data_IF_098583303365
#
_entry.id   IF_098583303365
#
_cell.length_a   1.000
_cell.length_b   1.000
_cell.length_c   1.000
_cell.angle_alpha   90.00
_cell.angle_beta   90.00
_cell.angle_gamma   90.00
#
_symmetry.space_group_name_H-M   'P 1'
#
loop_
_entity.id
_entity.type
_entity.pdbx_description
1 polymer ?
#
# COMPACT_ATOMS: atom_id res chain seq x y z
N UNK A 1 8.36 88.13 56.92
CA UNK A 1 7.51 87.11 57.58
C UNK A 1 7.55 85.87 57.56
N UNK A 2 8.86 85.24 57.57
CA UNK A 2 8.47 84.77 59.30
C UNK A 2 7.08 83.43 58.86
N UNK A 3 7.79 81.81 58.93
CA UNK A 3 7.41 80.62 59.61
C UNK A 3 5.81 79.61 59.94
N UNK A 4 5.76 79.00 59.68
CA UNK A 4 6.18 77.75 60.58
C UNK A 4 5.97 76.68 60.21
N UNK A 5 6.80 75.75 61.06
CA UNK A 5 7.28 74.02 60.54
C UNK A 5 7.00 73.27 61.64
N UNK A 6 6.83 72.05 61.34
CA UNK A 6 7.01 70.51 61.92
C UNK A 6 5.29 70.20 62.55
N UNK A 7 4.97 68.86 62.84
CA UNK A 7 5.15 67.49 62.09
C UNK A 7 4.24 66.81 63.26
N UNK A 8 4.35 65.38 63.55
CA UNK A 8 4.53 64.06 62.72
C UNK A 8 3.89 63.09 62.68
N UNK A 9 4.27 62.09 62.04
CA UNK A 9 4.50 60.59 61.24
C UNK A 9 3.29 59.84 62.45
N UNK A 10 2.60 59.06 61.53
CA UNK A 10 2.38 57.33 62.05
C UNK A 10 2.41 56.76 60.48
N UNK A 11 3.22 55.49 60.78
CA UNK A 11 3.53 54.59 59.33
C UNK A 11 2.09 53.33 59.42
N UNK A 12 2.12 52.72 58.17
CA UNK A 12 1.94 51.64 57.80
C UNK A 12 2.24 50.80 56.69
N UNK A 13 2.93 49.97 56.35
CA UNK A 13 3.52 49.64 55.84
C UNK A 13 3.21 49.24 54.61
N UNK A 14 3.97 49.37 53.26
CA UNK A 14 3.75 48.76 51.98
C UNK A 14 3.30 46.65 51.56
N UNK A 15 2.31 46.50 51.45
CA UNK A 15 2.05 45.33 50.54
C UNK A 15 2.12 45.27 49.40
N UNK A 16 3.74 44.57 48.88
CA UNK A 16 3.75 44.24 47.80
C UNK A 16 2.74 43.10 47.25
N UNK A 17 1.94 43.15 46.36
CA UNK A 17 1.47 42.86 45.32
C UNK A 17 2.07 42.30 44.18
N UNK A 18 2.33 41.42 44.28
CA UNK A 18 2.97 40.49 43.25
C UNK A 18 1.91 40.28 42.18
N UNK A 19 2.35 41.10 40.67
CA UNK A 19 1.06 40.87 39.30
C UNK A 19 1.89 39.13 39.86
N UNK A 20 0.80 38.37 39.60
CA UNK A 20 1.09 36.99 38.74
C UNK A 20 0.34 37.69 37.30
N UNK A 21 1.53 37.91 36.56
CA UNK A 21 1.39 37.75 34.68
C UNK A 21 1.33 36.65 34.52
N UNK A 22 0.21 35.38 34.75
CA UNK A 22 -0.10 34.52 33.99
C UNK A 22 -0.59 34.58 32.25
N UNK A 23 0.43 35.30 32.01
CA UNK A 23 1.08 35.18 30.30
C UNK A 23 0.42 33.85 29.58
N UNK A 24 -1.50 34.28 29.19
CA UNK A 24 -1.24 32.93 28.63
C UNK A 24 -0.83 32.50 27.22
N UNK A 25 0.16 32.32 27.13
CA UNK A 25 1.40 32.09 26.13
C UNK A 25 0.32 31.02 25.14
N UNK A 26 -0.05 31.30 23.81
CA UNK A 26 -1.05 30.77 22.37
C UNK A 26 0.12 29.57 22.27
N UNK A 27 0.39 28.68 23.10
CA UNK A 27 1.36 27.26 22.23
C UNK A 27 0.86 26.26 21.13
N UNK A 28 0.01 27.43 20.28
CA UNK A 28 0.30 26.69 19.12
C UNK A 28 0.68 27.01 18.19
N UNK A 29 2.06 26.90 18.16
CA UNK A 29 3.22 27.63 16.85
C UNK A 29 2.45 27.04 15.05
N UNK A 30 2.56 27.48 14.31
CA UNK A 30 3.04 26.78 13.54
C UNK A 30 4.29 26.75 12.43
N UNK A 31 4.59 26.15 12.13
CA UNK A 31 5.89 25.20 11.89
C UNK A 31 6.08 25.28 9.98
N UNK A 32 7.34 25.52 9.27
CA UNK A 32 6.98 25.27 7.81
C UNK A 32 7.74 23.91 7.54
N UNK A 33 7.43 23.16 6.35
CA UNK A 33 7.16 21.40 6.59
C UNK A 33 8.21 21.13 6.65
N UNK A 34 9.42 21.95 6.37
CA UNK A 34 10.62 20.93 6.18
C UNK A 34 11.44 21.01 7.53
N UNK A 35 10.50 21.13 9.12
CA UNK A 35 10.60 21.11 10.15
C UNK A 35 10.00 19.34 10.46
N UNK A 36 9.40 18.98 9.46
CA UNK A 36 8.79 17.56 9.54
C UNK A 36 9.51 16.72 10.46
N UNK A 37 10.80 16.26 10.10
CA UNK A 37 11.66 15.19 10.96
C UNK A 37 11.73 16.11 11.96
N UNK A 38 11.91 16.80 12.28
CA UNK A 38 12.29 17.81 13.97
C UNK A 38 11.35 17.30 14.85
N UNK A 39 10.47 17.65 14.02
CA UNK A 39 8.97 17.79 15.66
C UNK A 39 8.06 16.40 15.07
N UNK A 40 8.49 15.57 14.30
CA UNK A 40 7.47 13.73 14.32
C UNK A 40 8.69 12.90 15.44
N UNK A 41 9.88 13.98 15.68
CA UNK A 41 11.08 12.58 16.24
C UNK A 41 10.92 13.07 17.65
N UNK A 42 10.29 14.48 17.84
CA UNK A 42 10.80 15.40 19.11
C UNK A 42 10.00 14.10 20.23
N UNK A 43 11.12 14.23 21.18
CA UNK A 43 10.33 13.41 22.66
C UNK A 43 8.93 13.62 23.48
N UNK A 44 8.54 14.76 22.84
CA UNK A 44 7.52 15.59 23.69
C UNK A 44 6.03 15.17 22.88
N UNK A 45 6.81 14.84 21.77
CA UNK A 45 5.58 14.47 20.55
C UNK A 45 4.74 13.18 21.08
N UNK A 46 3.85 13.18 21.67
CA UNK A 46 3.30 11.93 21.87
C UNK A 46 2.03 11.39 21.25
N UNK A 47 1.08 12.72 20.51
CA UNK A 47 0.12 12.14 19.73
C UNK A 47 0.13 13.24 18.34
N UNK A 48 0.24 12.44 16.95
CA UNK A 48 0.72 12.98 16.34
C UNK A 48 -0.28 12.86 15.32
N UNK A 49 -0.48 13.72 14.50
CA UNK A 49 -1.96 13.52 13.55
C UNK A 49 -1.42 13.95 11.73
N UNK A 50 -1.17 13.17 11.06
CA UNK A 50 -1.11 13.52 9.64
C UNK A 50 -1.86 13.35 8.21
N UNK A 51 -1.85 14.32 7.68
CA UNK A 51 -3.13 14.25 6.51
C UNK A 51 -1.74 13.87 5.31
N UNK A 52 -1.67 13.19 3.71
CA UNK A 52 -0.16 13.46 2.99
C UNK A 52 -1.17 13.99 2.24
N UNK A 53 -0.61 14.88 1.44
CA UNK A 53 -1.17 15.69 0.00
C UNK A 53 -0.75 15.22 -0.75
N UNK A 54 0.11 14.36 -0.96
CA UNK A 54 1.21 13.19 -1.78
C UNK A 54 0.41 12.25 -2.60
N UNK A 55 0.04 12.26 -3.74
CA UNK A 55 -0.96 11.07 -4.16
C UNK A 55 0.51 9.78 -4.68
N UNK A 56 1.60 10.08 -4.61
CA UNK A 56 2.21 8.92 -4.99
C UNK A 56 2.66 7.94 -3.98
N UNK A 57 2.33 6.87 -3.87
CA UNK A 57 2.69 5.76 -3.25
C UNK A 57 4.06 5.68 -2.44
N UNK A 58 5.13 5.84 -3.28
CA UNK A 58 6.50 5.53 -2.98
C UNK A 58 6.58 6.74 -1.52
N UNK A 59 6.22 8.17 -1.89
CA UNK A 59 6.50 9.19 -0.88
C UNK A 59 5.66 8.68 0.20
N UNK A 60 4.34 8.61 0.20
CA UNK A 60 3.22 7.84 1.28
C UNK A 60 3.92 6.83 2.24
N UNK A 61 4.32 5.74 1.69
CA UNK A 61 5.36 4.57 2.42
C UNK A 61 6.38 4.94 2.72
N UNK A 62 6.99 5.68 2.36
CA UNK A 62 8.46 6.07 2.96
C UNK A 62 8.24 7.26 4.48
N UNK A 63 7.04 8.02 4.14
CA UNK A 63 6.41 8.84 5.12
C UNK A 63 6.35 8.05 6.19
N UNK A 64 5.19 6.93 5.87
CA UNK A 64 5.32 5.74 6.95
C UNK A 64 6.24 5.18 7.66
N UNK A 65 6.68 4.98 6.62
CA UNK A 65 8.40 3.83 7.53
C UNK A 65 9.04 5.44 8.40
N UNK A 66 9.21 6.44 7.82
CA UNK A 66 9.90 7.76 8.45
C UNK A 66 9.52 7.97 9.93
N UNK A 67 7.88 7.43 9.82
CA UNK A 67 7.28 7.66 11.47
C UNK A 67 7.34 6.71 12.58
N UNK A 68 7.29 5.12 11.65
CA UNK A 68 7.69 4.08 12.31
C UNK A 68 9.01 4.25 13.19
N UNK A 69 10.05 4.42 12.22
CA UNK A 69 11.55 4.01 12.82
C UNK A 69 11.80 5.51 14.00
N UNK A 70 11.67 7.11 13.15
CA UNK A 70 12.37 7.98 13.78
C UNK A 70 10.98 8.20 15.22
N UNK A 71 9.95 8.36 15.37
CA UNK A 71 8.99 8.69 16.08
C UNK A 71 9.80 8.44 17.82
N UNK A 72 8.59 8.97 18.75
CA UNK A 72 9.33 8.49 19.99
C UNK A 72 8.10 7.26 20.50
N UNK A 73 9.08 6.11 20.89
CA UNK A 73 8.48 4.75 21.30
C UNK A 73 7.12 4.94 22.06
N UNK A 74 6.97 5.58 22.73
CA UNK A 74 5.64 5.61 23.33
C UNK A 74 4.60 6.74 22.69
N UNK A 75 4.91 7.14 21.55
CA UNK A 75 3.99 8.12 20.66
C UNK A 75 2.87 7.59 19.83
N UNK A 76 1.73 7.70 19.88
CA UNK A 76 0.76 7.21 18.93
C UNK A 76 0.56 8.21 18.28
N UNK A 77 0.30 7.64 16.73
CA UNK A 77 0.34 8.23 15.53
C UNK A 77 -0.85 7.46 14.54
N UNK A 78 -1.44 8.79 13.29
CA UNK A 78 -2.47 8.91 12.74
C UNK A 78 -1.62 9.16 11.82
N UNK A 79 -1.80 8.66 10.48
CA UNK A 79 -1.20 9.00 9.35
C UNK A 79 -2.28 8.50 8.13
N UNK A 80 -3.04 9.61 7.55
CA UNK A 80 -4.10 9.33 6.41
C UNK A 80 -3.32 9.18 5.29
N UNK A 81 -3.93 9.03 4.21
CA UNK A 81 -3.13 9.01 2.66
C UNK A 81 -4.15 8.32 1.38
N UNK A 82 -4.07 8.87 0.13
CA UNK A 82 -4.81 8.40 -0.51
C UNK A 82 -3.41 8.42 -1.77
N UNK A 83 -3.48 7.11 -2.51
CA UNK A 83 -2.85 7.44 -3.74
C UNK A 83 -3.08 6.95 -5.01
N UNK A 84 -2.48 7.74 -5.85
CA UNK A 84 -2.97 7.49 -7.18
C UNK A 84 -2.51 6.06 -7.59
N UNK A 85 -3.60 5.65 -9.01
CA UNK A 85 -3.90 4.18 -9.28
C UNK A 85 -2.76 3.67 -8.92
N UNK A 86 -2.67 2.18 -8.05
CA UNK A 86 -1.74 1.29 -8.42
C UNK A 86 -1.56 0.17 -7.04
N UNK A 87 -1.16 -0.98 -7.64
CA UNK A 87 -1.19 -2.23 -6.88
C UNK A 87 -0.08 -2.47 -5.91
N UNK A 88 -0.18 -2.60 -4.70
CA UNK A 88 0.06 -2.89 -3.85
C UNK A 88 0.32 -4.33 -3.51
N UNK A 89 1.58 -4.95 -2.96
CA UNK A 89 1.79 -6.57 -3.09
C UNK A 89 2.89 -6.04 -1.80
N UNK A 90 2.05 -6.96 -0.67
CA UNK A 90 3.06 -7.47 0.40
C UNK A 90 4.35 -7.55 0.35
N UNK A 91 5.46 -7.92 0.95
CA UNK A 91 6.99 -7.62 1.46
C UNK A 91 7.56 -8.91 0.83
N UNK A 92 6.75 -10.17 1.09
CA UNK A 92 7.05 -11.36 0.80
C UNK A 92 5.82 -12.30 -0.13
N UNK A 93 5.05 -11.24 -0.91
CA UNK A 93 4.42 -11.91 -2.18
C UNK A 93 5.34 -12.30 -3.70
N UNK A 94 4.75 -13.01 -4.22
CA UNK A 94 5.60 -13.26 -5.53
C UNK A 94 4.29 -12.47 -7.04
N UNK A 95 4.97 -11.27 -7.32
CA UNK A 95 4.27 -10.73 -8.24
C UNK A 95 3.74 -11.19 -9.10
N UNK A 96 4.63 -12.12 -9.57
CA UNK A 96 4.07 -12.91 -11.02
C UNK A 96 2.34 -13.66 -10.40
N UNK A 97 2.80 -14.10 -9.33
CA UNK A 97 1.82 -14.82 -8.73
C UNK A 97 0.60 -13.76 -8.67
N UNK A 98 0.59 -13.07 -8.03
CA UNK A 98 -0.25 -12.21 -7.44
C UNK A 98 -0.92 -10.71 -8.26
N UNK A 99 -0.14 -10.50 -8.83
CA UNK A 99 -0.50 -9.40 -9.81
C UNK A 99 -0.72 -9.92 -11.71
N UNK A 100 -1.23 -8.74 -12.69
CA UNK A 100 -1.25 -9.11 -14.05
C UNK A 100 -0.51 -7.39 -14.74
N UNK A 101 0.96 -7.89 -14.43
CA UNK A 101 2.58 -7.16 -14.64
C UNK A 101 2.08 -6.76 -16.04
N UNK A 102 1.27 -7.62 -16.66
CA UNK A 102 1.29 -6.39 -17.71
C UNK A 102 0.06 -5.48 -18.49
N UNK A 103 -0.87 -5.47 -16.76
CA UNK A 103 -1.98 -4.33 -16.89
C UNK A 103 -1.48 -3.41 -16.37
N UNK A 104 -0.55 -3.37 -15.48
CA UNK A 104 -0.05 -2.22 -14.70
C UNK A 104 1.42 -1.67 -15.46
N UNK A 105 1.64 -0.23 -15.13
CA UNK A 105 3.09 0.23 -15.57
C UNK A 105 3.88 -0.41 -14.41
N UNK A 106 4.57 -1.47 -14.99
CA UNK A 106 6.21 -1.93 -14.44
C UNK A 106 7.15 -1.20 -14.71
N UNK A 107 7.80 -1.47 -13.90
CA UNK A 107 9.55 -0.45 -15.14
C UNK A 107 9.99 -1.47 -15.75
N UNK A 108 9.59 -2.44 -16.62
CA UNK A 108 9.77 -3.49 -17.32
C UNK A 108 9.51 -3.01 -18.69
N UNK A 109 8.68 -2.09 -19.34
CA UNK A 109 8.48 -1.71 -20.01
C UNK A 109 8.73 -0.47 -20.19
N UNK A 110 10.38 -0.01 -21.28
CA UNK A 110 10.49 0.88 -21.59
C UNK A 110 9.76 1.29 -23.33
N UNK A 111 9.03 2.32 -22.41
CA UNK A 111 7.92 3.00 -23.32
C UNK A 111 8.84 3.67 -24.52
N UNK A 112 9.06 2.94 -26.02
CA UNK A 112 9.95 3.86 -26.61
C UNK A 112 9.69 5.48 -27.26
N UNK A 113 8.07 5.35 -26.93
CA UNK A 113 7.84 6.51 -27.43
C UNK A 113 7.67 7.61 -26.20
N UNK A 114 7.41 7.38 -25.41
CA UNK A 114 7.60 7.78 -23.88
C UNK A 114 5.79 8.20 -23.81
N UNK A 115 4.84 7.48 -24.24
CA UNK A 115 4.09 7.84 -24.03
C UNK A 115 3.30 7.11 -21.74
N UNK A 116 4.50 7.41 -21.42
CA UNK A 116 4.08 7.26 -19.95
C UNK A 116 3.90 8.66 -19.84
N UNK A 117 2.26 8.74 -20.00
CA UNK A 117 1.92 9.95 -19.64
C UNK A 117 1.69 10.16 -18.02
N UNK A 118 2.89 11.34 -17.58
CA UNK A 118 2.11 11.02 -16.10
C UNK A 118 0.99 11.15 -15.50
N UNK A 119 0.53 10.07 -14.78
CA UNK A 119 -0.67 10.33 -13.81
C UNK A 119 -1.56 9.07 -14.45
N UNK A 120 -1.83 8.74 -15.51
CA UNK A 120 -3.02 7.79 -15.89
C UNK A 120 -2.38 6.28 -15.48
N UNK A 121 -1.37 5.82 -15.23
CA UNK A 121 -0.70 4.73 -15.34
C UNK A 121 -0.56 3.99 -13.77
N UNK A 122 -1.26 2.81 -13.78
CA UNK A 122 -1.53 2.14 -12.38
C UNK A 122 0.21 1.36 -12.25
N UNK A 123 0.56 2.48 -10.95
CA UNK A 123 1.74 1.77 -10.32
C UNK A 123 2.14 0.25 -10.09
N UNK A 124 3.30 -0.26 -10.06
CA UNK A 124 3.40 -1.20 -8.81
C UNK A 124 4.55 -1.02 -7.95
N UNK A 125 3.93 -1.68 -6.30
CA UNK A 125 4.32 -0.97 -5.69
C UNK A 125 4.84 -2.18 -4.68
N UNK A 126 5.74 -2.79 -4.04
CA UNK A 126 6.21 -3.70 -2.60
C UNK A 126 5.97 -2.68 -1.28
N UNK A 127 4.96 -2.78 -0.22
CA UNK A 127 5.49 -2.57 0.72
C UNK A 127 6.03 -3.48 1.79
N UNK A 128 6.28 -2.51 3.15
CA UNK A 128 7.83 -3.34 4.00
C UNK A 128 6.53 -4.43 4.98
N UNK A 129 5.34 -3.90 4.85
CA UNK A 129 4.53 -5.08 5.72
C UNK A 129 4.16 -5.83 4.94
N UNK A 130 3.51 -7.10 5.78
CA UNK A 130 3.14 -8.54 5.22
C UNK A 130 1.66 -8.53 4.61
N UNK A 131 0.76 -9.40 3.92
CA UNK A 131 -0.66 -9.62 3.99
C UNK A 131 -0.39 -9.44 2.08
N UNK A 132 -1.56 -9.76 1.84
CA UNK A 132 -1.74 -9.84 0.32
C UNK A 132 -1.87 -8.54 -0.43
N UNK A 133 -2.04 -8.44 -1.81
CA UNK A 133 -2.26 -7.65 -2.46
C UNK A 133 -3.39 -7.06 -2.74
N UNK A 134 -3.44 -5.49 -3.24
CA UNK A 134 -4.54 -4.84 -3.32
C UNK A 134 -4.23 -3.51 -4.38
N UNK A 135 -5.53 -3.11 -4.52
CA UNK A 135 -5.47 -1.93 -5.80
C UNK A 135 -5.81 -0.60 -5.36
N UNK A 136 -5.15 0.38 -4.97
CA UNK A 136 -5.77 1.60 -4.62
C UNK A 136 -6.41 2.71 -5.77
N UNK A 137 -6.99 3.70 -5.22
CA UNK A 137 -6.63 4.94 -6.49
C UNK A 137 -7.52 6.09 -5.47
N UNK A 138 -7.87 7.22 -6.06
CA UNK A 138 -8.31 8.45 -5.73
C UNK A 138 -9.57 7.73 -4.75
N UNK A 139 -10.48 6.29 -4.92
CA UNK A 139 -11.22 6.68 -3.87
C UNK A 139 -10.97 5.62 -2.51
N UNK A 140 -9.93 5.30 -2.79
CA UNK A 140 -9.78 4.49 -1.35
C UNK A 140 -8.23 5.02 -0.53
N UNK A 141 -9.23 5.12 0.60
CA UNK A 141 -8.67 5.92 1.53
C UNK A 141 -7.60 4.99 2.46
N UNK A 142 -6.23 5.06 2.81
CA UNK A 142 -5.28 4.56 3.65
C UNK A 142 -4.87 5.00 4.75
N UNK A 143 -5.42 4.67 5.91
CA UNK A 143 -5.20 5.12 7.65
C UNK A 143 -3.88 3.77 7.71
N UNK A 144 -2.66 4.84 8.52
CA UNK A 144 -2.12 4.03 9.51
C UNK A 144 -1.84 4.90 10.88
N UNK A 145 -1.98 3.63 11.53
CA UNK A 145 -1.94 3.81 12.95
C UNK A 145 -0.68 2.83 13.47
N UNK A 146 0.06 3.64 14.10
CA UNK A 146 1.42 3.66 14.88
C UNK A 146 0.98 3.93 16.15
N UNK A 147 1.97 2.63 17.42
CA UNK A 147 1.43 2.86 18.26
C UNK A 147 2.19 1.78 19.24
N UNK A 148 2.60 2.11 20.70
CA UNK A 148 3.23 1.41 21.56
C UNK A 148 2.78 -0.31 21.33
N UNK A 149 4.05 -0.97 21.28
CA UNK A 149 3.78 -2.19 20.90
C UNK A 149 3.25 -3.32 21.74
N UNK A 150 3.07 -2.77 22.95
CA UNK A 150 2.28 -3.24 24.61
C UNK A 150 0.79 -2.76 24.15
N UNK A 151 0.52 -1.67 23.84
CA UNK A 151 -1.00 -1.54 23.63
C UNK A 151 -1.40 -1.96 22.39
N UNK A 152 -1.15 -2.45 21.65
CA UNK A 152 -1.16 -3.08 20.29
C UNK A 152 -2.24 -4.50 20.44
N UNK A 153 -3.34 -4.16 19.26
CA UNK A 153 -4.11 -5.19 19.26
C UNK A 153 -4.75 -5.47 17.68
N UNK A 154 -4.52 -6.22 16.68
CA UNK A 154 -4.89 -6.16 15.60
C UNK A 154 -6.18 -5.64 15.28
N UNK A 155 -6.86 -6.07 15.69
CA UNK A 155 -8.73 -5.69 16.03
C UNK A 155 -9.26 -3.34 16.32
N UNK A 156 -7.77 -3.11 17.58
CA UNK A 156 -7.82 -1.91 17.93
C UNK A 156 -8.33 -0.83 16.90
N UNK A 157 -7.55 -1.22 15.53
CA UNK A 157 -7.63 0.39 14.63
C UNK A 157 -8.66 0.59 14.16
N UNK A 158 -8.71 -1.31 13.46
CA UNK A 158 -10.23 -1.88 12.71
C UNK A 158 -11.40 -1.29 13.20
N UNK A 159 -11.66 -1.54 14.63
CA UNK A 159 -12.80 -1.18 15.69
C UNK A 159 -13.01 0.43 15.32
N UNK A 160 -11.77 0.97 15.80
CA UNK A 160 -11.83 2.25 15.56
C UNK A 160 -12.20 3.51 14.17
N UNK A 161 -12.19 2.77 12.95
CA UNK A 161 -12.49 2.86 12.08
C UNK A 161 -13.96 2.32 11.70
N UNK A 162 -13.86 1.18 11.83
CA UNK A 162 -15.67 0.79 12.21
C UNK A 162 -16.24 2.08 12.66
N UNK A 163 -15.96 2.42 14.21
CA UNK A 163 -16.70 3.49 14.61
C UNK A 163 -16.96 5.03 13.82
N UNK A 164 -15.82 4.62 13.08
CA UNK A 164 -16.02 6.17 12.69
C UNK A 164 -17.18 6.24 10.73
N UNK A 165 -16.91 4.76 10.88
CA UNK A 165 -18.07 4.58 9.50
C UNK A 165 -19.43 4.49 10.32
N UNK A 166 -19.82 4.45 11.43
CA UNK A 166 -20.96 3.90 12.16
C UNK A 166 -21.42 5.79 12.02
N UNK A 167 -20.65 6.16 12.18
CA UNK A 167 -20.95 7.76 12.86
C UNK A 167 -21.59 8.59 10.86
N UNK A 168 -20.90 8.48 10.20
CA UNK A 168 -21.41 8.60 8.40
C UNK A 168 -22.68 7.92 8.24
N UNK A 169 -22.78 6.97 8.72
CA UNK A 169 -24.51 5.80 8.92
C UNK A 169 -23.81 4.30 8.24
N UNK A 170 -22.62 4.15 7.83
CA UNK A 170 -22.19 3.06 7.89
C UNK A 170 -22.46 1.82 8.38
N UNK A 171 -23.93 1.39 9.44
CA UNK A 171 -23.93 0.59 10.92
C UNK A 171 -23.61 -0.73 10.35
N UNK A 172 -23.83 -1.08 9.19
CA UNK A 172 -24.03 -2.78 8.64
C UNK A 172 -22.21 -3.05 8.58
N UNK A 173 -21.27 -2.25 8.82
CA UNK A 173 -20.08 -2.81 9.17
C UNK A 173 -19.77 -3.36 10.07
N UNK A 174 -18.56 -3.91 10.05
CA UNK A 174 -17.76 -4.68 11.14
C UNK A 174 -16.30 -5.41 11.04
N UNK A 175 -15.41 -5.69 11.72
CA UNK A 175 -13.95 -6.31 12.02
C UNK A 175 -14.75 -7.97 11.69
N UNK A 176 -13.85 -8.43 10.85
CA UNK A 176 -13.98 -9.98 10.82
C UNK A 176 -12.87 -10.50 11.40
N UNK A 177 -12.71 -12.12 11.53
CA UNK A 177 -11.48 -12.71 12.06
C UNK A 177 -10.11 -12.74 11.88
N UNK A 178 -10.51 -12.20 10.63
CA UNK A 178 -8.92 -11.85 9.52
C UNK A 178 -8.52 -10.29 10.03
N UNK A 179 -9.20 -9.56 10.82
CA UNK A 179 -9.24 -8.20 11.04
C UNK A 179 -9.57 -7.41 10.02
N UNK A 180 -10.23 -7.72 9.00
CA UNK A 180 -10.64 -7.65 7.71
C UNK A 180 -11.57 -6.32 8.26
N UNK A 181 -11.67 -4.76 7.69
CA UNK A 181 -13.46 -4.17 7.89
C UNK A 181 -14.35 -4.97 6.75
N UNK A 182 -15.89 -5.68 7.08
CA UNK A 182 -16.56 -5.77 6.21
C UNK A 182 -17.98 -5.19 6.35
N UNK A 183 -18.28 -5.15 5.44
CA UNK A 183 -19.94 -5.01 5.01
C UNK A 183 -20.72 -5.90 4.48
N UNK A 184 -22.13 -5.88 5.15
CA UNK A 184 -23.38 -6.87 5.01
C UNK A 184 -24.38 -6.11 4.08
N UNK A 185 -24.62 -6.51 2.88
CA UNK A 185 -25.20 -5.80 1.76
C UNK A 185 -26.96 -6.24 2.30
N UNK A 186 -27.84 -5.34 2.44
CA UNK A 186 -29.15 -5.82 1.83
C UNK A 186 -29.57 -6.74 0.59
N UNK A 187 -30.69 -7.26 0.76
CA UNK A 187 -30.87 -7.85 -0.85
C UNK A 187 -31.23 -6.57 -1.34
N UNK A 188 -32.04 -5.99 -1.41
CA UNK A 188 -32.11 -4.30 -2.33
C UNK A 188 -30.50 -4.15 -2.95
N UNK A 189 -29.73 -3.54 -1.57
CA UNK A 189 -28.65 -3.24 -2.43
C UNK A 189 -27.72 -4.46 -3.46
N UNK A 190 -28.12 -5.40 -2.94
CA UNK A 190 -26.92 -7.00 -4.03
C UNK A 190 -27.87 -6.64 -5.31
N UNK A 191 -29.14 -6.58 -5.56
CA UNK A 191 -29.78 -6.70 -6.88
C UNK A 191 -29.48 -5.36 -7.76
N UNK A 192 -29.23 -4.36 -7.02
CA UNK A 192 -28.82 -2.82 -7.93
C UNK A 192 -27.19 -2.92 -7.96
N UNK A 193 -26.42 -3.80 -7.45
CA UNK A 193 -25.00 -3.54 -7.55
C UNK A 193 -24.36 -5.34 -8.83
N UNK A 194 -25.86 -5.71 -9.56
CA UNK A 194 -25.80 -6.68 -10.44
C UNK A 194 -25.72 -7.96 -10.10
N UNK A 195 -25.98 -8.10 -8.64
CA UNK A 195 -26.18 -9.31 -8.07
C UNK A 195 -24.39 -10.01 -7.37
N UNK A 196 -24.46 -10.96 -6.88
CA UNK A 196 -23.34 -11.35 -6.09
C UNK A 196 -22.10 -11.99 -6.89
N UNK A 197 -21.00 -11.88 -6.58
CA UNK A 197 -20.15 -11.83 -7.77
C UNK A 197 -19.61 -13.58 -7.41
N UNK A 198 -19.31 -14.20 -9.25
CA UNK A 198 -19.27 -15.44 -9.48
C UNK A 198 -18.29 -16.05 -8.19
N UNK A 199 -18.99 -17.42 -7.60
CA UNK A 199 -17.87 -17.89 -6.81
C UNK A 199 -18.22 -17.53 -5.39
N UNK A 200 -18.50 -16.94 -5.20
CA UNK A 200 -18.77 -16.69 -3.69
C UNK A 200 -20.40 -16.46 -3.26
N UNK A 201 -20.80 -17.32 -1.91
CA UNK A 201 -22.22 -17.43 -1.19
C UNK A 201 -22.93 -15.81 -1.45
N UNK A 202 -24.36 -15.93 -1.69
CA UNK A 202 -25.04 -14.97 -1.54
C UNK A 202 -24.82 -13.88 -0.22
N UNK A 203 -24.72 -14.67 1.13
CA UNK A 203 -24.78 -14.02 2.09
C UNK A 203 -23.31 -13.49 2.89
N UNK A 204 -22.10 -13.59 1.67
CA UNK A 204 -21.03 -13.19 1.57
C UNK A 204 -20.88 -11.86 1.98
N UNK A 205 -20.50 -11.26 3.55
CA UNK A 205 -19.98 -10.21 3.74
C UNK A 205 -19.38 -9.39 2.68
N UNK A 206 -19.58 -8.32 1.89
CA UNK A 206 -18.27 -7.24 1.15
C UNK A 206 -17.02 -6.82 2.00
N UNK A 207 -15.82 -6.98 1.50
CA UNK A 207 -14.66 -7.06 2.42
C UNK A 207 -14.56 -5.01 1.49
N UNK A 208 -14.49 -4.22 2.80
CA UNK A 208 -14.36 -2.65 2.26
C UNK A 208 -12.89 -2.32 2.97
N UNK A 209 -12.42 -3.16 3.70
CA UNK A 209 -10.94 -2.88 4.35
C UNK A 209 -10.13 -3.50 4.78
N UNK A 210 -9.07 -3.77 4.05
CA UNK A 210 -7.87 -4.27 4.31
C UNK A 210 -6.55 -4.23 5.33
N UNK A 211 -6.38 -5.32 6.26
CA UNK A 211 -5.39 -4.70 7.12
C UNK A 211 -4.31 -5.27 6.67
N UNK A 212 -2.79 -4.95 7.27
CA UNK A 212 -1.83 -5.19 7.87
C UNK A 212 -1.14 -4.41 8.34
N UNK A 213 0.23 -5.29 8.99
CA UNK A 213 0.81 -4.90 10.13
C UNK A 213 2.41 -5.28 9.88
N UNK A 214 3.30 -4.09 10.62
CA UNK A 214 4.94 -4.03 11.18
C UNK A 214 4.97 -4.05 12.64
N UNK A 215 5.72 -5.00 12.87
CA UNK A 215 6.13 -5.30 14.39
C UNK A 215 7.74 -4.43 14.43
N UNK A 216 7.74 -3.39 15.39
CA UNK A 216 9.75 -3.39 15.56
C UNK A 216 9.59 -3.61 17.04
N UNK A 217 11.03 -3.43 17.54
CA UNK A 217 11.26 -3.73 19.31
C UNK A 217 10.13 -3.45 20.03
N UNK A 218 9.67 -2.17 19.67
CA UNK A 218 9.05 -1.25 21.16
C UNK A 218 7.52 -0.20 20.11
N UNK A 219 7.28 -0.37 18.77
CA UNK A 219 6.43 0.21 17.81
C UNK A 219 5.62 -1.29 17.48
N UNK A 220 4.26 -1.08 16.79
CA UNK A 220 3.73 -1.37 16.13
C UNK A 220 2.92 -0.68 14.87
N UNK A 221 2.84 -0.90 14.10
CA UNK A 221 2.35 -0.05 12.84
C UNK A 221 1.19 -1.13 12.23
N UNK A 222 -0.27 -0.88 12.23
CA UNK A 222 -1.24 -1.19 11.31
C UNK A 222 -1.68 0.09 10.29
N UNK A 223 -1.80 -0.35 9.47
CA UNK A 223 -2.17 0.06 8.49
C UNK A 223 -3.34 -0.67 7.72
N UNK A 224 -4.32 0.14 6.79
CA UNK A 224 -4.99 -0.34 6.40
C UNK A 224 -6.19 0.42 5.25
N UNK A 225 -6.82 -0.23 4.42
CA UNK A 225 -7.20 0.29 3.47
C UNK A 225 -8.44 0.39 3.77
N UNK A 226 -9.52 1.13 3.20
CA UNK A 226 -10.79 2.03 2.58
C UNK A 226 -11.42 2.18 1.97
N UNK A 227 -12.41 0.99 1.11
CA UNK A 227 -12.98 1.13 -0.39
C UNK A 227 -14.18 2.24 -0.17
N UNK A 228 -13.68 3.78 0.01
CA UNK A 228 -14.55 5.06 0.32
C UNK A 228 -15.89 4.81 -1.16
N UNK A 229 -15.17 5.09 -2.27
CA UNK A 229 -15.42 5.27 -3.33
C UNK A 229 -15.02 5.50 -4.48
N UNK A 230 -14.35 4.23 -4.70
CA UNK A 230 -13.12 3.99 -5.83
C UNK A 230 -14.10 3.60 -7.38
N UNK A 231 -13.50 4.34 -8.54
CA UNK A 231 -14.47 4.22 -9.69
C UNK A 231 -14.09 2.59 -10.28
N UNK A 232 -12.76 2.64 -10.12
CA UNK A 232 -11.89 1.28 -10.60
C UNK A 232 -12.43 0.13 -9.87
N UNK A 233 -13.20 -0.03 -8.78
CA UNK A 233 -13.73 -1.59 -8.24
C UNK A 233 -14.09 -2.54 -9.40
N UNK A 234 -14.75 -2.19 -10.41
CA UNK A 234 -14.95 -3.27 -10.91
C UNK A 234 -13.93 -4.21 -11.54
N UNK A 235 -12.78 -3.08 -12.00
CA UNK A 235 -11.75 -3.46 -12.95
C UNK A 235 -10.60 -3.97 -11.58
N UNK A 236 -10.78 -4.34 -10.65
CA UNK A 236 -9.39 -4.36 -9.86
C UNK A 236 -8.62 -5.89 -10.34
N UNK A 237 -9.87 -6.81 -10.11
CA UNK A 237 -9.53 -8.40 -11.04
C UNK A 237 -8.57 -8.16 -12.24
N UNK A 238 -8.82 -7.15 -12.74
CA UNK A 238 -7.71 -7.01 -14.00
C UNK A 238 -6.42 -7.18 -13.51
N UNK A 239 -6.39 -6.25 -12.81
CA UNK A 239 -4.80 -5.98 -12.29
C UNK A 239 -4.21 -7.09 -11.31
N UNK A 240 -5.56 -7.56 -10.61
CA UNK A 240 -4.86 -8.59 -9.29
C UNK A 240 -5.01 -10.09 -9.71
N UNK A 241 -5.34 -10.37 -11.16
CA UNK A 241 -5.34 -11.72 -11.45
C UNK A 241 -4.08 -11.90 -12.74
N UNK A 242 -3.21 -12.97 -11.97
CA UNK A 242 -2.20 -13.20 -12.75
C UNK A 242 -2.71 -14.03 -13.93
N UNK A 243 -1.83 -13.62 -15.00
CA UNK A 243 -1.90 -15.01 -16.69
C UNK A 243 -1.04 -16.25 -15.82
N UNK A 244 -0.43 -16.37 -14.96
CA UNK A 244 0.87 -17.60 -14.92
C UNK A 244 0.20 -18.11 -13.32
N UNK A 245 -1.60 -17.38 -13.00
CA UNK A 245 -1.72 -17.81 -11.75
C UNK A 245 -1.98 -19.68 -11.86
N UNK A 246 -2.48 -20.48 -12.72
CA UNK A 246 -2.21 -21.69 -13.16
C UNK A 246 -0.88 -22.54 -13.86
N UNK A 247 -0.07 -21.95 -13.84
CA UNK A 247 1.43 -22.67 -14.02
C UNK A 247 2.44 -22.20 -12.62
N UNK A 248 2.26 -21.41 -11.98
CA UNK A 248 3.14 -20.84 -10.59
C UNK A 248 2.73 -21.83 -9.74
N UNK A 249 3.88 -21.85 -8.84
CA UNK A 249 4.62 -22.57 -7.62
C UNK A 249 5.23 -21.55 -6.95
N UNK A 250 4.32 -21.06 -5.94
CA UNK A 250 5.92 -19.99 -5.41
C UNK A 250 5.27 -20.18 -3.90
N UNK A 251 6.66 -20.03 -3.41
CA UNK A 251 6.68 -19.67 -1.66
C UNK A 251 6.48 -18.34 -2.04
N UNK A 252 6.28 -17.66 -0.33
CA UNK A 252 5.59 -16.95 0.31
C UNK A 252 4.00 -16.51 0.81
N UNK A 253 3.86 -15.48 0.50
CA UNK A 253 2.35 -15.23 1.46
C UNK A 253 1.07 -15.20 -0.10
N UNK A 254 0.07 -15.96 -0.29
CA UNK A 254 -0.49 -15.79 -0.85
C UNK A 254 -1.86 -14.96 -0.62
N UNK A 255 -2.51 -14.25 -1.52
CA UNK A 255 -3.69 -12.71 -1.23
C UNK A 255 -5.09 -13.64 -1.34
N UNK A 256 -5.45 -13.74 -0.40
CA UNK A 256 -6.98 -14.62 -0.05
C UNK A 256 -7.68 -13.55 -0.43
N UNK A 257 -8.88 -13.94 -1.49
CA UNK A 257 -9.93 -13.41 -2.02
C UNK A 257 -11.11 -13.35 -1.42
N UNK A 258 -11.76 -11.96 -2.18
CA UNK A 258 -12.61 -11.57 -1.12
C UNK A 258 -13.27 -10.72 -2.23
N UNK A 259 -14.92 -10.61 -2.33
CA UNK A 259 -16.11 -9.98 -2.96
C UNK A 259 -15.91 -8.53 -2.19
N UNK A 260 -15.37 -7.59 -2.84
CA UNK A 260 -15.46 -6.15 -2.75
C UNK A 260 -16.07 -5.32 -2.39
N UNK A 261 -16.81 -4.03 -1.90
CA UNK A 261 -17.09 -3.10 -2.35
C UNK A 261 -17.47 -1.63 -1.68
N UNK A 262 -17.95 -0.74 -2.10
CA UNK A 262 -17.90 0.20 -1.48
C UNK A 262 -18.68 0.80 -0.61
N UNK A 263 -18.14 1.67 0.63
CA UNK A 263 -18.92 2.45 1.14
C UNK A 263 -20.09 2.99 1.21
N UNK A 264 -19.16 3.98 -0.42
CA UNK A 264 -20.56 5.03 -1.04
C UNK A 264 -21.97 4.19 -1.18
N UNK A 265 -21.86 3.10 -1.49
CA UNK A 265 -22.93 1.81 -1.97
C UNK A 265 -23.88 1.88 -0.78
N UNK A 266 -23.72 2.59 -0.14
CA UNK A 266 -24.68 2.65 1.44
C UNK A 266 -25.37 3.84 1.30
N UNK A 267 -24.93 4.86 0.29
CA UNK A 267 -25.47 6.05 0.15
C UNK A 267 -25.88 6.35 -1.34
N UNK A 268 -25.91 5.04 -2.13
CA UNK A 268 -26.55 5.51 -3.25
C UNK A 268 -28.51 6.40 -3.49
N UNK A 269 -29.30 6.10 -2.12
CA UNK A 269 -30.42 6.42 -2.31
C UNK A 269 -30.40 7.58 -1.03
N UNK A 270 -29.34 7.85 -0.25
CA UNK A 270 -29.15 8.61 0.53
C UNK A 270 -29.47 10.54 0.02
N UNK A 271 -30.02 11.23 0.64
CA UNK A 271 -30.24 12.74 0.33
C UNK A 271 -28.99 13.51 0.58
N UNK A 272 -28.14 13.27 0.97
CA UNK A 272 -27.06 13.88 1.30
C UNK A 272 -26.08 12.76 0.55
N UNK A 273 -25.11 13.33 -0.24
CA UNK A 273 -23.41 12.93 -0.87
C UNK A 273 -22.82 12.53 0.01
N UNK A 274 -22.05 11.34 -0.57
CA UNK A 274 -21.34 10.64 0.66
C UNK A 274 -20.18 11.38 0.41
N UNK A 275 -19.34 11.46 1.37
CA UNK A 275 -18.00 12.33 1.83
C UNK A 275 -16.88 11.76 2.26
N UNK A 276 -16.06 11.53 1.53
CA UNK A 276 -14.86 11.06 1.52
C UNK A 276 -14.19 12.14 2.80
N UNK A 277 -13.98 13.37 2.73
CA UNK A 277 -13.37 14.36 3.73
C UNK A 277 -14.33 14.34 5.02
N UNK A 278 -15.79 14.00 4.97
CA UNK A 278 -16.40 13.58 6.20
C UNK A 278 -16.35 12.41 7.00
N UNK A 279 -15.46 10.72 6.25
CA UNK A 279 -15.44 10.41 6.41
C UNK A 279 -13.59 9.95 7.37
N UNK A 280 -12.89 10.91 6.77
CA UNK A 280 -11.35 11.17 7.18
C UNK A 280 -11.45 11.70 8.31
N UNK A 281 -12.31 12.84 8.46
CA UNK A 281 -12.80 13.94 9.87
C UNK A 281 -13.17 12.75 10.75
N UNK A 282 -14.22 12.01 10.75
CA UNK A 282 -14.90 10.74 11.64
C UNK A 282 -13.57 9.95 11.96
N UNK A 283 -12.76 9.47 10.96
CA UNK A 283 -12.24 8.52 11.86
C UNK A 283 -10.76 9.19 12.38
N UNK A 284 -10.32 10.74 12.46
CA UNK A 284 -9.32 11.61 12.99
C UNK A 284 -10.08 12.10 14.47
N UNK A 285 -11.41 11.94 14.78
CA UNK A 285 -12.21 11.88 16.15
C UNK A 285 -12.21 11.12 16.47
N UNK A 286 -12.26 9.59 16.13
CA UNK A 286 -12.31 8.35 17.11
C UNK A 286 -10.85 8.39 17.20
N UNK A 287 -9.70 8.55 16.93
CA UNK A 287 -8.59 8.11 16.68
C UNK A 287 -8.33 8.92 18.12
N UNK A 288 -8.89 10.42 18.08
CA UNK A 288 -8.35 11.55 19.46
C UNK A 288 -9.14 10.83 20.63
N UNK A 289 -10.14 10.23 20.35
CA UNK A 289 -11.01 9.76 21.66
C UNK A 289 -10.24 8.33 22.21
N UNK A 290 -9.75 7.14 21.04
CA UNK A 290 -9.06 6.57 21.60
C UNK A 290 -7.86 6.38 22.44
N UNK A 291 -6.62 7.73 22.17
CA UNK A 291 -5.83 7.91 22.64
C UNK A 291 -5.60 9.42 23.32
N UNK A 292 -7.10 10.08 23.80
CA UNK A 292 -6.95 11.27 24.45
C UNK A 292 -6.55 12.44 24.13
N UNK A 293 -6.25 12.23 22.83
CA UNK A 293 -5.72 13.84 22.06
C UNK A 293 -6.16 15.12 21.95
N UNK A 294 -5.55 16.05 22.41
CA UNK A 294 -5.99 17.13 22.54
C UNK A 294 -6.83 17.97 21.42
N UNK A 295 -8.30 18.33 21.35
CA UNK A 295 -8.89 18.85 20.66
C UNK A 295 -8.24 19.83 19.61
N UNK A 296 -7.23 20.62 20.20
CA UNK A 296 -6.49 21.98 19.87
C UNK A 296 -5.40 21.04 17.95
N UNK A 297 -4.97 19.50 18.49
CA UNK A 297 -4.20 18.70 17.53
C UNK A 297 -5.57 18.40 16.55
N UNK A 298 -6.08 17.86 16.61
CA UNK A 298 -7.64 17.84 15.67
C UNK A 298 -8.09 18.56 14.61
N UNK A 299 -8.49 19.64 15.90
CA UNK A 299 -9.13 20.95 14.71
C UNK A 299 -7.50 21.43 13.72
N UNK A 300 -6.36 21.23 14.09
CA UNK A 300 -5.41 21.70 13.51
C UNK A 300 -5.18 20.47 11.91
N UNK A 301 -5.20 19.11 12.44
CA UNK A 301 -5.22 18.25 11.23
C UNK A 301 -6.47 18.37 10.46
N UNK A 302 -7.56 18.38 11.06
CA UNK A 302 -9.07 18.92 10.13
C UNK A 302 -8.81 19.94 9.30
N UNK A 303 -8.19 20.33 9.25
CA UNK A 303 -7.76 22.45 8.16
C UNK A 303 -6.45 21.83 7.90
N UNK A 304 -6.08 20.48 7.80
CA UNK A 304 -4.83 20.59 6.85
C UNK A 304 -4.57 19.99 5.59
N UNK A 305 -6.27 19.43 5.04
CA UNK A 305 -6.37 19.22 3.41
C UNK A 305 -6.79 20.84 2.87
N UNK A 306 -7.06 21.96 4.00
CA UNK A 306 -7.78 23.28 3.17
C UNK A 306 -6.40 24.54 3.45
N UNK A 307 -5.30 23.97 3.59
CA UNK A 307 -3.97 24.76 3.75
C UNK A 307 -2.65 24.33 3.16
N UNK A 308 -1.76 25.43 2.98
CA UNK A 308 -0.56 24.51 2.30
C UNK A 308 -0.17 23.98 3.02
N UNK A 309 1.20 23.14 2.88
CA UNK A 309 1.37 22.39 3.89
C UNK A 309 2.22 22.72 4.99
N UNK A 310 1.71 22.80 5.97
CA UNK A 310 1.84 23.68 7.26
C UNK A 310 2.09 22.52 8.14
N UNK A 311 2.80 22.58 9.06
CA UNK A 311 3.13 21.74 10.58
C UNK A 311 2.70 22.50 11.37
N UNK A 312 1.83 21.93 12.89
CA UNK A 312 1.46 22.81 13.82
C UNK A 312 1.70 21.99 15.11
N UNK A 313 2.47 22.55 15.83
CA UNK A 313 2.65 21.90 17.52
C UNK A 313 2.37 22.48 18.56
N UNK A 314 1.95 21.43 19.87
CA UNK A 314 1.53 21.97 20.65
C UNK A 314 2.58 21.49 22.37
N UNK A 315 2.56 21.39 23.21
CA UNK A 315 2.92 20.51 23.73
C UNK A 315 3.46 19.17 23.77
N UNK A 316 2.45 18.44 23.47
CA UNK A 316 2.77 16.90 23.44
C UNK A 316 2.40 16.65 22.42
N UNK A 317 1.79 17.32 21.30
CA UNK A 317 0.95 16.90 19.70
C UNK A 317 1.84 17.69 19.08
N UNK A 318 1.38 16.66 17.34
CA UNK A 318 1.75 17.50 16.28
C UNK A 318 0.80 17.29 15.26
N UNK A 319 0.40 18.15 14.40
CA UNK A 319 -1.20 17.79 13.28
C UNK A 319 -0.24 18.68 12.37
N UNK A 320 -0.50 18.22 10.81
CA UNK A 320 -0.48 19.10 9.50
C UNK A 320 -0.53 18.50 8.54
N UNK A 321 -0.41 18.89 7.69
CA UNK A 321 0.07 18.79 6.13
C UNK A 321 1.29 17.95 5.88
N UNK A 322 1.53 16.69 5.03
CA UNK A 322 2.68 16.42 5.16
C UNK A 322 2.59 16.00 3.55
N UNK A 323 3.67 15.47 2.35
CA UNK A 323 3.58 14.81 0.82
C UNK A 323 5.04 15.10 0.09
N UNK A 324 4.64 16.21 -0.74
CA UNK A 324 5.91 16.04 -1.85
C UNK A 324 7.25 16.52 -1.09
N UNK A 325 6.81 17.88 -0.43
CA UNK A 325 7.77 18.69 0.65
C UNK A 325 9.27 17.55 1.50
N UNK A 326 8.22 16.74 1.59
CA UNK A 326 9.21 15.72 2.87
C UNK A 326 10.12 14.44 1.84
N UNK A 327 9.52 14.28 0.82
CA UNK A 327 10.55 13.74 -0.21
C UNK A 327 11.80 14.11 -0.49
N UNK A 328 12.21 15.16 -0.06
CA UNK A 328 13.82 15.69 -0.28
C UNK A 328 14.27 15.18 1.24
N UNK A 329 13.48 15.00 2.23
CA UNK A 329 14.34 14.77 4.00
C UNK A 329 15.14 13.38 3.78
N UNK A 330 16.56 13.41 4.46
CA UNK A 330 17.33 12.54 3.48
C UNK A 330 17.05 11.06 3.52
N UNK A 331 16.43 10.79 5.25
CA UNK A 331 15.54 9.25 4.91
C UNK A 331 14.70 8.78 4.41
N UNK A 332 13.72 9.58 4.22
CA UNK A 332 11.93 9.62 3.44
C UNK A 332 12.94 9.39 1.84
N UNK A 333 13.55 9.75 1.34
CA UNK A 333 14.69 10.20 -0.05
C UNK A 333 15.02 8.61 -0.50
N UNK A 334 15.94 8.01 0.90
CA UNK A 334 16.62 6.69 0.79
C UNK A 334 15.47 5.61 1.30
N UNK A 335 14.29 5.94 1.67
CA UNK A 335 12.84 5.02 1.69
C UNK A 335 12.44 4.90 0.31
N UNK A 336 11.92 6.40 -0.44
CA UNK A 336 11.50 6.28 -1.79
C UNK A 336 12.56 5.29 -2.40
N UNK A 337 14.28 6.10 -2.92
CA UNK A 337 14.72 4.98 -3.81
C UNK A 337 14.99 3.87 -3.46
N UNK A 338 14.92 3.54 -2.31
CA UNK A 338 14.67 1.51 -2.18
C UNK A 338 13.27 1.11 -2.41
N UNK A 339 12.29 1.75 -2.21
CA UNK A 339 11.17 1.44 -3.05
C UNK A 339 10.66 1.12 -4.05
N UNK A 340 11.62 1.89 -5.19
CA UNK A 340 11.60 2.27 -6.52
C UNK A 340 12.24 1.25 -7.15
N UNK A 341 13.32 0.93 -6.33
CA UNK A 341 14.59 -0.09 -6.85
C UNK A 341 14.25 -0.88 -7.17
N UNK A 342 14.43 -2.11 -8.36
CA UNK A 342 13.84 -3.19 -8.99
C UNK A 342 14.09 -4.46 -8.16
N UNK A 343 15.71 -4.05 -7.02
CA UNK A 343 16.15 -5.20 -6.48
C UNK A 343 15.12 -5.04 -5.12
N UNK A 344 14.23 -3.86 -4.53
CA UNK A 344 12.97 -3.99 -3.98
C UNK A 344 11.98 -4.71 -4.32
N UNK A 345 11.43 -3.91 -5.39
CA UNK A 345 10.30 -4.41 -6.48
C UNK A 345 10.19 -5.95 -6.79
N UNK A 346 11.20 -6.65 -7.16
CA UNK A 346 11.56 -7.99 -7.53
C UNK A 346 12.18 -8.77 -6.86
N UNK A 347 13.79 -8.54 -6.84
CA UNK A 347 14.49 -9.29 -5.94
C UNK A 347 13.88 -9.77 -4.58
N UNK A 348 13.32 -9.34 -4.31
CA UNK A 348 12.57 -9.88 -2.70
C UNK A 348 11.26 -10.75 -3.00
N UNK A 349 11.41 -11.21 -4.02
CA UNK A 349 10.28 -12.87 -4.49
C UNK A 349 10.91 -14.05 -4.33
N UNK A 350 10.23 -14.33 -2.94
CA UNK A 350 10.60 -16.01 -2.69
C UNK A 350 10.75 -16.29 -3.35
N UNK A 351 11.32 -18.19 -3.86
CA UNK A 351 10.93 -19.02 -4.48
C UNK A 351 10.26 -19.28 -4.85
N UNK A 352 10.15 -19.28 -6.30
CA UNK A 352 8.89 -20.23 -6.87
C UNK A 352 9.46 -20.57 -8.50
N UNK A 353 8.65 -21.43 -9.15
CA UNK A 353 8.41 -22.56 -9.89
C UNK A 353 7.38 -22.34 -11.40
N UNK A 354 7.69 -21.84 -12.15
CA UNK A 354 6.79 -21.74 -13.42
C UNK A 354 6.89 -23.14 -14.36
N UNK A 355 5.75 -23.78 -14.38
CA UNK A 355 6.11 -25.13 -15.26
C UNK A 355 4.24 -25.21 -15.99
N UNK A 356 4.34 -25.55 -17.20
CA UNK A 356 3.97 -25.96 -18.13
C UNK A 356 2.88 -27.94 -17.87
N UNK A 357 3.94 -28.11 -17.61
CA UNK A 357 3.31 -29.73 -17.22
C UNK A 357 3.22 -29.44 -15.62
N UNK A 358 2.73 -30.57 -14.57
CA UNK A 358 2.27 -31.09 -13.88
C UNK A 358 3.87 -31.79 -13.22
N UNK A 359 4.38 -31.51 -12.13
CA UNK A 359 5.93 -31.74 -11.41
C UNK A 359 5.48 -32.28 -10.20
N UNK A 360 6.51 -32.75 -9.65
CA UNK A 360 6.44 -33.24 -8.33
C UNK A 360 5.93 -32.93 -7.24
N UNK A 361 6.43 -31.14 -7.14
CA UNK A 361 6.18 -30.19 -6.25
C UNK A 361 4.82 -29.45 -6.30
N UNK A 362 4.46 -29.55 -7.57
CA UNK A 362 3.08 -28.84 -8.24
C UNK A 362 2.14 -29.69 -8.98
N UNK A 363 1.82 -31.06 -8.48
CA UNK A 363 0.54 -32.13 -9.49
C UNK A 363 -0.31 -31.51 -10.09
N UNK A 364 -1.11 -30.36 -9.50
CA UNK A 364 -1.60 -29.50 -10.29
C UNK A 364 -2.05 -29.74 -12.04
N UNK A 365 -3.09 -30.17 -12.58
CA UNK A 365 -3.26 -30.68 -13.72
C UNK A 365 -3.00 -28.89 -14.45
N UNK A 366 -2.50 -28.94 -15.94
CA UNK A 366 -2.23 -27.22 -16.25
C UNK A 366 -3.17 -27.25 -17.35
N UNK A 367 -3.54 -25.98 -17.68
CA UNK A 367 -4.26 -25.71 -18.75
C UNK A 367 -3.78 -26.16 -20.32
N UNK A 368 -4.41 -26.13 -21.41
CA UNK A 368 -4.00 -26.81 -22.74
C UNK A 368 -3.12 -25.64 -23.42
N UNK A 369 -1.91 -25.72 -23.66
CA UNK A 369 -0.96 -24.36 -24.06
C UNK A 369 -1.72 -24.12 -25.49
N UNK A 370 -1.68 -23.01 -26.19
CA UNK A 370 -1.89 -22.48 -27.15
C UNK A 370 -2.20 -23.28 -28.50
N UNK A 371 -3.28 -23.61 -29.41
CA UNK A 371 -2.76 -25.01 -30.79
C UNK A 371 -1.51 -24.59 -31.43
N UNK A 372 -1.56 -23.36 -31.56
CA UNK A 372 -0.35 -23.34 -32.40
C UNK A 372 1.39 -23.84 -31.66
N UNK A 373 1.00 -23.92 -30.68
CA UNK A 373 2.43 -24.77 -29.73
C UNK A 373 2.04 -25.89 -30.29
N UNK A 374 3.21 -26.73 -30.46
CA UNK A 374 3.09 -28.32 -30.10
C UNK A 374 2.55 -28.73 -29.10
N UNK A 375 1.96 -30.59 -28.77
CA UNK A 375 1.55 -30.68 -27.45
C UNK A 375 2.40 -31.36 -26.67
N UNK A 376 3.59 -31.42 -27.29
CA UNK A 376 4.98 -31.83 -26.46
C UNK A 376 5.84 -30.88 -25.52
N UNK A 377 5.11 -29.62 -26.08
CA UNK A 377 6.21 -28.16 -25.81
C UNK A 377 6.02 -28.04 -24.12
N UNK A 378 7.16 -28.14 -23.86
CA UNK A 378 7.64 -28.32 -22.10
C UNK A 378 8.45 -26.76 -21.96
N UNK A 379 7.69 -26.19 -20.78
CA UNK A 379 8.42 -25.13 -20.50
C UNK A 379 8.48 -25.26 -18.93
N UNK A 380 9.43 -25.17 -18.26
CA UNK A 380 10.06 -25.05 -16.85
C UNK A 380 10.93 -24.16 -16.77
N UNK A 381 10.49 -22.96 -15.13
CA UNK A 381 11.43 -22.40 -14.91
C UNK A 381 11.96 -22.39 -13.10
N UNK A 382 12.69 -22.37 -12.23
CA UNK A 382 12.91 -22.24 -11.28
C UNK A 382 13.53 -21.07 -10.79
N UNK A 383 13.08 -19.97 -10.24
CA UNK A 383 13.57 -18.75 -10.00
C UNK A 383 13.62 -18.30 -8.69
N UNK A 384 14.95 -17.69 -8.34
CA UNK A 384 14.89 -17.72 -6.58
C UNK A 384 15.66 -16.05 -6.76
N UNK A 385 15.43 -14.99 -5.26
CA UNK A 385 15.73 -13.83 -5.63
C UNK A 385 15.37 -13.01 -7.35
N UNK A 386 14.59 -12.94 -7.84
CA UNK A 386 14.47 -12.48 -8.85
C UNK A 386 14.88 -13.06 -10.46
N UNK A 387 15.94 -13.96 -9.89
CA UNK A 387 16.93 -14.98 -10.88
C UNK A 387 16.69 -16.35 -11.49
N UNK A 388 16.65 -16.39 -12.75
CA UNK A 388 16.42 -17.97 -13.34
C UNK A 388 17.37 -18.59 -12.62
N UNK A 389 17.56 -19.99 -11.81
CA UNK A 389 18.76 -20.65 -11.86
C UNK A 389 18.28 -22.13 -12.04
N UNK A 390 17.20 -22.29 -12.82
CA UNK A 390 17.00 -23.68 -13.43
C UNK A 390 16.04 -23.34 -14.93
N UNK A 391 16.04 -24.25 -15.81
CA UNK A 391 14.87 -23.97 -17.06
C UNK A 391 14.96 -25.26 -17.50
N UNK A 392 14.14 -25.44 -18.18
CA UNK A 392 13.99 -26.64 -18.64
C UNK A 392 12.97 -25.92 -20.12
N UNK A 393 13.22 -26.20 -21.04
CA UNK A 393 12.36 -25.41 -22.38
C UNK A 393 12.97 -26.31 -23.57
N UNK A 394 11.68 -27.37 -23.67
CA UNK A 394 11.62 -28.10 -25.21
C UNK A 394 10.51 -27.64 -26.47
N UNK A 395 10.54 -27.98 -26.78
CA UNK A 395 9.78 -28.71 -28.22
C UNK A 395 9.80 -29.86 -29.36
N UNK A 396 10.25 -30.61 -28.97
CA UNK A 396 10.38 -32.01 -29.38
C UNK A 396 10.08 -33.09 -28.68
N UNK A 397 9.77 -33.71 -28.87
CA UNK A 397 8.72 -35.38 -28.68
C UNK A 397 10.09 -36.41 -28.51
N UNK A 398 11.24 -36.25 -29.02
CA UNK A 398 12.80 -36.62 -28.97
C UNK A 398 13.53 -36.84 -27.70
N UNK A 399 13.56 -37.19 -26.90
CA UNK A 399 14.13 -36.89 -25.43
C UNK A 399 15.61 -36.34 -25.43
N UNK A 400 16.45 -37.09 -26.88
CA UNK A 400 18.00 -36.54 -26.90
C UNK A 400 17.46 -34.99 -27.65
N UNK A 401 16.81 -34.73 -28.32
CA UNK A 401 16.50 -33.44 -28.49
C UNK A 401 15.94 -32.40 -27.87
N UNK A 402 15.14 -33.21 -27.10
CA UNK A 402 14.88 -32.45 -26.29
C UNK A 402 15.14 -31.53 -24.94
N UNK A 403 16.04 -32.52 -24.45
CA UNK A 403 17.72 -32.50 -23.41
C UNK A 403 18.26 -31.59 -24.08
N UNK A 404 18.80 -31.43 -25.41
CA UNK A 404 19.65 -30.58 -25.83
C UNK A 404 18.99 -29.19 -26.14
N UNK A 405 18.00 -28.93 -26.59
CA UNK A 405 17.08 -28.34 -26.67
C UNK A 405 17.14 -27.39 -24.98
N UNK A 406 16.40 -28.04 -24.30
CA UNK A 406 16.72 -27.66 -22.79
C UNK A 406 17.99 -27.09 -22.31
N UNK A 407 19.02 -28.02 -22.58
CA UNK A 407 20.30 -27.42 -22.19
C UNK A 407 20.85 -26.15 -22.75
N UNK A 408 20.69 -25.37 -24.04
CA UNK A 408 20.47 -24.59 -24.64
C UNK A 408 19.95 -23.27 -24.07
N UNK A 409 19.32 -23.46 -24.05
CA UNK A 409 18.01 -22.21 -23.66
C UNK A 409 18.21 -21.98 -21.87
N UNK A 410 18.82 -23.39 -21.03
CA UNK A 410 19.51 -22.85 -19.73
C UNK A 410 20.68 -22.34 -20.15
N UNK A 411 21.68 -21.99 -20.86
CA UNK A 411 23.11 -21.66 -21.12
C UNK A 411 22.64 -20.34 -21.53
N UNK A 412 21.81 -19.55 -21.95
CA UNK A 412 21.21 -18.12 -22.27
C UNK A 412 20.13 -17.48 -21.09
N UNK A 413 19.31 -18.83 -20.26
CA UNK A 413 18.66 -17.46 -19.19
C UNK A 413 19.20 -17.89 -18.09
N UNK A 414 20.35 -19.28 -17.67
CA UNK A 414 20.95 -18.96 -16.17
C UNK A 414 21.58 -17.87 -15.94
N UNK A 415 20.44 -17.51 -14.55
CA UNK A 415 21.40 -16.30 -13.46
C UNK A 415 20.66 -14.67 -14.32
N UNK A 416 19.69 -14.96 -15.50
CA UNK A 416 19.32 -14.05 -15.72
C UNK A 416 18.33 -13.26 -14.95
N UNK A 417 18.08 -12.04 -14.29
CA UNK A 417 16.90 -11.72 -13.58
C UNK A 417 15.48 -11.27 -14.38
N UNK A 418 14.56 -12.75 -13.96
CA UNK A 418 12.98 -12.01 -14.58
C UNK A 418 12.59 -11.05 -14.73
N UNK A 419 12.70 -10.25 -14.70
CA UNK A 419 11.72 -8.58 -14.61
C UNK A 419 12.95 -8.10 -15.45
N UNK A 420 14.12 -8.35 -15.43
CA UNK A 420 14.99 -7.70 -16.64
C UNK A 420 14.12 -8.21 -18.00
N UNK A 421 13.84 -9.46 -18.36
CA UNK A 421 13.90 -9.99 -19.55
C UNK A 421 12.66 -9.32 -20.36
N UNK A 422 13.24 -8.95 -21.44
CA UNK A 422 11.92 -8.43 -22.50
C UNK A 422 11.80 -9.43 -23.50
N UNK A 423 10.80 -9.15 -24.52
CA UNK A 423 9.99 -10.34 -25.27
C UNK A 423 11.25 -10.82 -26.28
N UNK A 424 12.06 -9.61 -26.74
CA UNK A 424 13.35 -10.34 -27.52
C UNK A 424 14.33 -11.15 -27.25
N UNK A 425 14.46 -10.64 -25.96
CA UNK A 425 15.69 -12.06 -25.06
C UNK A 425 14.73 -13.57 -25.11
N UNK A 426 13.34 -13.34 -24.23
CA UNK A 426 13.20 -14.76 -24.87
C UNK A 426 13.42 -15.12 -26.18
N UNK A 427 12.83 -14.74 -27.27
CA UNK A 427 12.80 -15.41 -28.66
C UNK A 427 14.44 -15.62 -29.18
N UNK A 428 15.56 -14.95 -28.71
CA UNK A 428 16.78 -14.98 -28.84
C UNK A 428 17.31 -16.19 -28.14
N UNK A 429 16.74 -16.22 -26.58
CA UNK A 429 17.20 -17.77 -26.43
C UNK A 429 16.82 -18.82 -26.36
N UNK A 430 15.47 -18.51 -26.93
CA UNK A 430 14.22 -19.85 -27.71
C UNK A 430 14.34 -20.07 -29.15
N UNK A 431 14.97 -19.12 -29.54
CA UNK A 431 15.88 -19.10 -31.21
C UNK A 431 16.73 -19.91 -31.19
N UNK A 432 17.76 -20.66 -29.92
CA UNK A 432 18.95 -21.41 -29.93
C UNK A 432 18.21 -23.14 -29.95
N UNK A 433 17.31 -23.00 -29.74
CA UNK A 433 16.35 -24.52 -29.79
C UNK A 433 16.17 -25.83 -31.02
N UNK A 434 17.33 -24.97 -32.12
CA UNK A 434 16.91 -25.61 -33.32
C UNK A 434 16.33 -25.21 -34.44
N UNK A 435 17.44 -25.02 -35.61
CA UNK A 435 16.91 -24.32 -36.59
C UNK A 435 16.11 -24.56 -37.82
N UNK A 436 15.61 -26.57 -37.59
CA UNK A 436 14.56 -26.82 -38.29
C UNK A 436 13.10 -27.50 -38.00
N UNK A 437 12.80 -26.24 -36.92
CA UNK A 437 11.12 -26.23 -36.29
C UNK A 437 11.48 -24.73 -36.64
N UNK A 438 10.50 -24.47 -37.81
CA UNK A 438 10.14 -23.46 -38.07
C UNK A 438 10.20 -22.15 -36.56
N UNK A 439 10.55 -20.75 -37.60
CA UNK A 439 10.69 -19.70 -36.52
C UNK A 439 9.09 -19.24 -35.79
N UNK A 440 8.37 -19.88 -36.38
CA UNK A 440 6.86 -19.23 -35.77
C UNK A 440 6.55 -19.68 -34.65
N UNK A 441 6.69 -20.94 -34.94
CA UNK A 441 7.08 -21.70 -33.08
C UNK A 441 7.13 -21.08 -32.02
N UNK A 442 8.63 -20.48 -32.56
CA UNK A 442 9.74 -20.50 -31.37
C UNK A 442 9.65 -18.60 -31.10
N UNK A 443 8.52 -17.86 -32.12
CA UNK A 443 7.98 -17.04 -31.60
C UNK A 443 6.74 -17.29 -30.61
N UNK A 444 5.78 -17.76 -31.32
CA UNK A 444 4.01 -18.24 -30.30
C UNK A 444 4.87 -18.25 -29.26
N UNK A 445 6.16 -19.28 -28.65
CA UNK A 445 6.52 -19.42 -27.24
C UNK A 445 6.97 -18.69 -26.56
N UNK A 446 7.78 -18.04 -27.25
CA UNK A 446 8.03 -16.29 -26.61
C UNK A 446 7.03 -15.41 -26.10
N UNK A 447 6.24 -15.63 -27.13
CA UNK A 447 4.77 -14.89 -26.89
C UNK A 447 3.87 -15.25 -25.43
N UNK A 448 3.71 -16.77 -25.62
CA UNK A 448 2.87 -17.63 -24.35
C UNK A 448 3.99 -17.18 -23.21
N UNK A 449 5.55 -17.22 -23.67
CA UNK A 449 5.90 -16.96 -21.87
C UNK A 449 5.94 -15.56 -21.28
N UNK A 450 6.46 -14.67 -22.45
CA UNK A 450 6.33 -12.99 -21.79
C UNK A 450 4.75 -12.88 -21.20
N UNK A 451 3.66 -13.53 -22.09
CA UNK A 451 2.52 -13.44 -21.53
C UNK A 451 2.19 -13.71 -20.19
N UNK A 452 2.86 -14.84 -19.41
CA UNK A 452 2.61 -15.61 -18.13
C UNK A 452 3.65 -14.12 -17.51
N UNK A 453 4.66 -14.22 -18.07
CA UNK A 453 5.97 -13.86 -16.78
C UNK A 453 6.35 -12.58 -17.16
N UNK A 454 5.53 -11.77 -17.84
CA UNK A 454 5.07 -10.22 -17.97
C UNK A 454 6.42 -9.75 -18.53
N UNK A 455 7.28 -10.33 -19.80
CA UNK A 455 8.07 -10.04 -20.10
C UNK A 455 7.52 -9.52 -21.79
N UNK A 456 7.60 -7.74 -21.81
CA UNK A 456 7.05 -7.35 -23.03
C UNK A 456 8.06 -5.83 -23.22
#
# INVERSE_FOLDING_TARGET
MLLLRRGPCLLSSSFRCGSLSTTFIRRNSSFPSNQFAQLASRDASKHQIYQSLSSDPYVNLSIEHFLLENAPADSSILFLYINRPCVVIGRNQNPWLETNLRAIQNDRVKDPEGINQDGEDVLYVRRRSGGGAVYHDEGNLNYSVISPRTTFTRNKHAEMVVRALHRIGATNTGVNDRHDIVMSLSQELQQLMGGNPTGFDPDTPRKISGSAFKLTRNRALHHGTCLLDSPNIADFGSFLRSPAWNYIKAKGVESVRSPVANVSTMFADALMPFSIQGTIENIMEEFAQLYNVRSEAVSRATRAHANDLELHAGDDWVAGAVGEAQAEEPDIKKGIDELRSLDWKYIQTPQFTFSTYPIEEDPRERPPLPPSLPPYTRAFLRCKHGAIIESHISISPDETVASEQARQVHEALNGRKLHELQLEDLHEALGRVSPAMGSNVVRELAMFLGRNLGCY
#
